data_IF_478719194325
#
_entry.id   IF_478719194325
#
_cell.length_a   1.000
_cell.length_b   1.000
_cell.length_c   1.000
_cell.angle_alpha   90.00
_cell.angle_beta   90.00
_cell.angle_gamma   90.00
#
_symmetry.space_group_name_H-M   'P 1'
#
loop_
_entity.id
_entity.type
_entity.pdbx_description
1 polymer ?
#
# COMPACT_ATOMS: atom_id res chain seq x y z
N UNK A 1 3.79 -4.36 20.09
CA UNK A 1 3.02 -5.04 19.69
C UNK A 1 3.20 -5.76 18.39
N UNK A 2 2.96 -6.71 17.71
CA UNK A 2 2.86 -7.44 16.70
C UNK A 2 2.66 -6.62 15.76
N UNK A 3 3.43 -6.74 14.51
CA UNK A 3 3.32 -6.04 13.23
C UNK A 3 2.42 -6.67 12.25
N UNK A 4 1.53 -5.63 11.72
CA UNK A 4 0.40 -6.61 10.68
C UNK A 4 1.35 -6.59 9.59
N UNK A 5 1.13 -7.73 9.01
CA UNK A 5 1.70 -8.35 7.73
C UNK A 5 1.04 -8.99 6.68
N UNK A 6 1.12 -8.39 5.26
CA UNK A 6 0.04 -9.10 4.10
C UNK A 6 0.61 -8.92 3.10
N UNK A 7 0.55 -9.52 1.66
CA UNK A 7 0.70 -9.82 0.55
C UNK A 7 0.30 -8.91 -0.31
N UNK A 8 0.61 -8.36 -1.00
CA UNK A 8 0.51 -7.04 -2.12
C UNK A 8 0.03 -8.01 -3.62
N UNK A 9 -0.62 -8.64 -3.84
CA UNK A 9 -1.30 -9.33 -5.04
C UNK A 9 -1.01 -8.56 -6.96
N UNK A 10 -0.51 -9.10 -7.56
CA UNK A 10 -0.27 -8.37 -8.68
C UNK A 10 -1.56 -7.81 -9.67
N UNK A 11 -1.51 -7.14 -9.66
CA UNK A 11 -2.88 -6.64 -10.44
C UNK A 11 -2.40 -6.15 -12.26
N UNK A 12 -3.26 -6.45 -13.59
CA UNK A 12 -3.13 -6.16 -14.19
C UNK A 12 -1.82 -6.80 -15.21
N UNK A 13 -1.55 -8.12 -14.80
CA UNK A 13 -0.18 -8.34 -15.37
C UNK A 13 0.68 -7.91 -15.48
N UNK A 14 0.89 -7.15 -14.47
CA UNK A 14 2.22 -6.37 -14.11
C UNK A 14 3.38 -7.04 -13.55
N UNK A 15 3.28 -8.29 -13.57
CA UNK A 15 4.36 -9.58 -12.74
C UNK A 15 4.85 -8.76 -11.39
N UNK A 16 4.37 -7.59 -10.74
CA UNK A 16 4.76 -7.12 -9.50
C UNK A 16 4.12 -7.75 -8.31
N UNK A 17 5.01 -7.98 -7.10
CA UNK A 17 3.96 -8.17 -6.24
C UNK A 17 4.81 -8.10 -5.20
N UNK A 18 4.37 -8.58 -4.10
CA UNK A 18 5.19 -7.97 -2.52
C UNK A 18 4.29 -8.16 -1.40
N UNK A 19 5.19 -7.24 -0.15
CA UNK A 19 4.57 -7.36 0.98
C UNK A 19 4.50 -5.65 1.92
N UNK A 20 3.20 -5.80 2.06
CA UNK A 20 2.90 -4.56 3.33
C UNK A 20 3.29 -4.74 4.55
N UNK A 21 3.78 -4.28 5.54
CA UNK A 21 4.02 -4.42 6.88
C UNK A 21 3.87 -3.16 7.80
N UNK A 22 2.61 -3.14 8.63
CA UNK A 22 2.15 -2.36 8.81
C UNK A 22 2.20 -2.13 10.65
N UNK A 23 2.65 -1.26 11.17
CA UNK A 23 3.21 -1.09 12.86
C UNK A 23 2.53 0.00 13.11
N UNK A 24 1.90 -0.99 14.66
CA UNK A 24 1.42 0.71 15.48
C UNK A 24 2.22 1.49 15.54
N UNK A 25 3.26 2.76 15.15
CA UNK A 25 3.74 3.78 15.80
C UNK A 25 3.40 4.75 17.32
N UNK A 26 4.44 5.64 17.74
CA UNK A 26 4.17 6.36 18.72
C UNK A 26 3.23 7.61 17.97
N UNK A 27 2.74 8.15 17.16
CA UNK A 27 2.16 9.17 16.35
C UNK A 27 1.65 8.58 15.30
N UNK A 28 1.38 7.33 14.67
CA UNK A 28 0.46 6.78 13.92
C UNK A 28 0.73 5.28 13.47
N UNK A 29 0.19 5.30 12.20
CA UNK A 29 1.00 4.09 11.56
C UNK A 29 1.96 3.68 10.59
N UNK A 30 3.08 3.29 10.82
CA UNK A 30 3.80 3.03 9.88
C UNK A 30 4.30 1.81 9.42
N UNK A 31 3.91 2.49 7.89
CA UNK A 31 3.51 1.75 6.76
C UNK A 31 5.00 0.98 6.12
N UNK A 32 5.64 0.05 5.75
CA UNK A 32 6.48 -0.73 4.74
C UNK A 32 6.00 -1.27 3.58
N UNK A 33 6.75 -1.23 2.96
CA UNK A 33 6.12 -1.74 1.38
C UNK A 33 7.69 -2.44 0.99
N UNK A 34 7.13 -3.47 0.55
CA UNK A 34 8.38 -4.19 -0.43
C UNK A 34 7.80 -5.07 -1.50
N UNK A 35 8.33 -4.41 -2.68
CA UNK A 35 8.16 -4.74 -3.91
C UNK A 35 9.29 -6.41 -4.88
N UNK A 36 8.51 -6.82 -5.37
CA UNK A 36 9.77 -7.08 -6.51
C UNK A 36 8.84 -7.37 -7.96
N UNK A 37 9.38 -7.49 -8.46
CA UNK A 37 9.21 -7.26 -10.35
C UNK A 37 8.90 -5.95 -10.91
N UNK A 38 9.19 -4.75 -9.99
CA UNK A 38 9.25 -3.59 -10.36
C UNK A 38 10.17 -3.22 -11.52
N UNK A 39 9.81 -2.20 -12.35
CA UNK A 39 10.90 -1.49 -12.95
C UNK A 39 11.37 -0.51 -12.49
N UNK A 40 13.20 -1.02 -12.78
CA UNK A 40 13.94 -0.19 -12.01
C UNK A 40 14.25 1.27 -12.20
N UNK A 41 14.47 1.86 -11.72
CA UNK A 41 14.57 3.52 -11.80
C UNK A 41 12.92 4.00 -11.90
N UNK A 42 12.10 3.16 -11.79
CA UNK A 42 10.56 3.91 -11.77
C UNK A 42 10.26 4.48 -10.35
N UNK A 43 10.36 5.47 -10.06
CA UNK A 43 9.34 5.86 -8.58
C UNK A 43 7.76 5.67 -8.65
N UNK A 44 6.93 4.42 -8.02
CA UNK A 44 5.94 3.91 -7.65
C UNK A 44 5.00 4.75 -6.89
N UNK A 45 3.69 5.47 -7.58
CA UNK A 45 2.58 5.97 -6.02
C UNK A 45 2.47 5.18 -5.80
N UNK A 46 2.15 5.09 -4.57
CA UNK A 46 1.69 4.01 -3.30
C UNK A 46 0.30 5.00 -2.24
N UNK A 47 -0.38 3.93 -1.73
CA UNK A 47 -2.06 4.85 -0.99
C UNK A 47 -2.66 3.39 -0.69
N UNK A 48 -3.43 4.60 0.45
CA UNK A 48 -4.36 3.56 1.19
C UNK A 48 -5.55 4.12 0.45
N UNK A 49 -6.37 3.35 0.22
CA UNK A 49 -7.78 3.87 -0.32
C UNK A 49 -8.84 2.85 0.50
N UNK A 50 -10.32 3.59 0.65
CA UNK A 50 -11.65 2.73 1.24
C UNK A 50 -11.23 1.80 0.18
N UNK A 51 -12.09 0.61 0.79
CA UNK A 51 -12.86 -0.49 0.10
C UNK A 51 -11.82 -1.45 0.03
N UNK A 52 -11.94 -2.40 -0.98
CA UNK A 52 -11.12 -3.71 -1.41
C UNK A 52 -10.21 -3.55 -2.82
N UNK A 53 -8.85 -4.40 -2.79
CA UNK A 53 -8.54 -4.14 -4.58
C UNK A 53 -9.56 -4.62 -5.84
N UNK A 54 -10.71 -5.34 -5.61
CA UNK A 54 -11.70 -5.44 -6.24
C UNK A 54 -11.98 -4.16 -6.82
N UNK A 55 -12.60 -3.33 -5.82
CA UNK A 55 -12.86 -2.14 -5.75
C UNK A 55 -12.47 -1.09 -5.10
N UNK A 56 -11.78 0.15 -5.68
CA UNK A 56 -11.17 1.10 -4.46
C UNK A 56 -12.07 2.03 -5.19
N UNK A 57 -12.06 3.06 -3.88
CA UNK A 57 -12.58 4.50 -3.69
C UNK A 57 -11.29 4.76 -4.85
N UNK A 58 -11.80 5.65 -5.93
CA UNK A 58 -10.46 6.31 -6.90
C UNK A 58 -9.98 7.59 -5.71
N UNK A 59 -10.44 7.98 -4.80
CA UNK A 59 -10.12 9.08 -4.04
C UNK A 59 -9.01 8.24 -2.83
N UNK A 60 -7.79 8.67 -3.20
CA UNK A 60 -6.88 8.13 -1.69
C UNK A 60 -7.02 8.76 -0.69
N UNK A 61 -7.47 7.91 0.70
CA UNK A 61 -7.59 8.07 2.23
C UNK A 61 -6.16 8.93 2.48
N UNK A 62 -5.12 7.67 2.52
CA UNK A 62 -3.45 8.64 2.67
C UNK A 62 -2.84 8.17 1.30
N UNK A 63 -2.03 9.58 1.57
CA UNK A 63 -1.35 9.28 0.60
C UNK A 63 0.17 8.24 1.67
N UNK A 64 1.14 7.66 0.66
CA UNK A 64 2.38 7.18 0.95
C UNK A 64 3.39 7.92 0.37
N UNK A 65 4.83 7.60 1.23
CA UNK A 65 6.14 7.59 0.00
C UNK A 65 6.06 6.62 -1.37
N UNK A 66 6.37 7.20 -1.90
CA UNK A 66 6.76 6.61 -3.29
C UNK A 66 7.93 5.26 -3.09
N UNK A 67 6.68 4.02 -4.07
CA UNK A 67 8.37 3.22 -4.02
C UNK A 67 9.37 3.54 -5.05
N UNK A 68 10.26 2.97 -4.23
CA UNK A 68 11.48 3.39 -4.74
C UNK A 68 12.49 2.44 -4.76
N UNK A 69 12.83 1.80 -5.83
CA UNK A 69 13.86 0.47 -5.88
C UNK A 69 12.97 -0.58 -5.31
N UNK A 70 12.08 -0.76 -5.12
CA UNK A 70 11.11 -1.71 -4.71
C UNK A 70 10.99 -1.46 -3.26
N UNK A 71 10.94 -0.57 -2.43
CA UNK A 71 10.78 -0.25 -1.26
C UNK A 71 10.25 1.18 -0.50
N UNK A 72 9.74 0.85 0.31
CA UNK A 72 9.26 2.46 0.95
C UNK A 72 9.28 2.33 2.34
N UNK A 73 8.85 3.42 3.14
CA UNK A 73 8.45 3.61 4.32
C UNK A 73 8.10 4.96 4.23
N UNK A 74 6.45 4.53 5.27
CA UNK A 74 6.11 6.05 5.64
C UNK A 74 5.09 6.12 6.96
N UNK A 75 4.83 6.91 7.53
CA UNK A 75 4.30 7.21 8.92
C UNK A 75 3.08 7.62 8.43
N UNK A 76 1.94 7.02 8.40
CA UNK A 76 0.88 8.25 8.77
C UNK A 76 -0.18 7.98 10.04
N UNK A 77 0.25 9.86 10.01
CA UNK A 77 -0.16 10.41 11.02
C UNK A 77 -1.72 10.26 11.90
N UNK A 78 -2.11 10.33 13.15
CA UNK A 78 -3.32 9.94 13.63
C UNK A 78 -4.00 9.54 13.15
N UNK A 79 -3.72 8.20 13.02
CA UNK A 79 -4.40 7.04 12.57
C UNK A 79 -4.10 5.55 13.65
N UNK A 80 -4.89 4.78 13.85
CA UNK A 80 -4.31 3.49 14.65
C UNK A 80 -4.28 1.96 13.91
N UNK A 81 -3.53 1.43 13.81
CA UNK A 81 -3.83 -0.16 13.09
C UNK A 81 -5.18 -0.14 13.89
N UNK A 82 -5.71 -0.12 14.51
CA UNK A 82 -7.28 -0.83 15.00
C UNK A 82 -8.16 0.16 13.87
N UNK A 83 -7.62 1.32 13.79
CA UNK A 83 -8.62 2.15 12.89
C UNK A 83 -8.66 1.77 11.10
N UNK A 84 -7.36 1.00 10.96
CA UNK A 84 -7.53 0.71 9.55
C UNK A 84 -7.82 -0.63 9.46
N UNK A 85 -7.77 -1.45 10.44
CA UNK A 85 -8.52 -2.91 10.65
C UNK A 85 -9.82 -3.19 10.54
N UNK A 86 -10.55 -2.30 11.30
CA UNK A 86 -12.14 -2.23 11.55
C UNK A 86 -12.95 -1.71 9.96
N UNK A 87 -11.97 -0.79 9.10
CA UNK A 87 -12.50 -0.27 8.04
C UNK A 87 -12.26 -1.27 6.96
N UNK A 88 -12.74 -1.13 5.57
CA UNK A 88 -12.60 -1.89 4.63
C UNK A 88 -11.31 -0.63 3.94
N UNK A 89 -9.74 -1.41 3.74
CA UNK A 89 -9.27 -0.52 3.52
C UNK A 89 -7.85 -1.56 2.42
N UNK A 90 -7.50 -0.61 1.40
CA UNK A 90 -6.68 -1.67 0.69
C UNK A 90 -4.99 -0.84 0.58
N UNK A 91 -4.06 -1.38 0.23
CA UNK A 91 -3.05 -0.72 -0.25
C UNK A 91 -2.61 -0.96 -1.68
N UNK A 92 -2.37 -0.27 -2.74
CA UNK A 92 -2.58 0.69 -4.43
C UNK A 92 -1.44 0.46 -4.07
N UNK A 93 -0.71 0.06 -5.16
CA UNK A 93 0.48 0.54 -6.20
C UNK A 93 0.63 0.79 -7.59
N UNK A 94 0.89 2.09 -7.81
CA UNK A 94 0.48 2.27 -9.34
C UNK A 94 1.78 2.45 -10.01
N UNK A 95 1.81 1.89 -11.41
CA UNK A 95 2.86 2.13 -12.40
C UNK A 95 4.28 2.87 -12.18
N UNK A 96 3.37 4.26 -12.10
CA UNK A 96 4.44 5.44 -12.67
C UNK A 96 3.61 6.51 -12.20
N UNK A 97 4.09 7.79 -11.90
CA UNK A 97 3.36 9.17 -11.88
C UNK A 97 2.80 9.42 -13.53
N UNK A 98 3.60 8.79 -14.13
CA UNK A 98 2.68 9.37 -15.69
C UNK A 98 1.74 8.47 -16.10
N UNK A 99 1.79 7.34 -15.73
CA UNK A 99 0.91 5.77 -15.71
C UNK A 99 -0.24 5.55 -14.73
N UNK A 100 -0.64 7.16 -13.63
CA UNK A 100 -1.12 6.56 -12.49
C UNK A 100 -2.80 6.12 -12.88
N UNK A 101 -3.22 5.97 -14.14
CA UNK A 101 -4.68 4.68 -14.23
C UNK A 101 -4.12 4.03 -14.06
N UNK A 102 -2.80 3.22 -14.25
CA UNK A 102 -2.57 1.31 -14.28
C UNK A 102 -2.08 1.00 -13.06
N UNK A 103 -2.82 0.34 -12.33
CA UNK A 103 -2.36 -0.62 -10.97
C UNK A 103 -1.70 -1.88 -11.23
N UNK A 104 -0.77 -1.61 -10.21
CA UNK A 104 0.50 -2.82 -10.89
C UNK A 104 0.81 -4.06 -9.54
N UNK A 105 0.56 -3.57 -8.07
CA UNK A 105 0.57 -4.33 -7.09
C UNK A 105 -0.93 -3.68 -5.81
N UNK A 106 -1.82 -4.17 -5.39
CA UNK A 106 -2.95 -4.70 -4.26
C UNK A 106 -2.97 -5.16 -3.39
N UNK A 107 -3.08 -5.03 -1.52
CA UNK A 107 -3.25 -5.98 -0.64
C UNK A 107 -4.82 -5.26 -0.24
N UNK A 108 -5.49 -6.03 0.47
CA UNK A 108 -6.18 -5.95 1.23
C UNK A 108 -5.92 -5.46 3.00
N UNK A 109 -6.04 -5.21 3.47
CA UNK A 109 -5.47 -4.13 5.29
C UNK A 109 -6.25 -5.51 5.50
N UNK A 110 -6.00 -6.54 6.31
CA UNK A 110 -6.55 -7.90 7.32
C UNK A 110 -7.30 -7.13 7.97
N UNK A 111 -8.82 -7.54 8.78
CA UNK A 111 -9.61 -7.15 9.44
C UNK A 111 -9.12 -7.90 10.73
N UNK A 112 -9.95 -7.17 11.47
CA UNK A 112 -9.43 -7.69 12.76
C UNK A 112 -10.54 -7.04 13.94
#
# INVERSE_FOLDING_TARGET
MTPLQFRLAEQNNSGEHGTATLLQGVNGVIVKLRLSGYAEGVDQPAHIHKGTCAKLDPKPTYPLAMVKDGESQFTVPNVTLADLQKGDYAINVHKSAKEASIYVACGNIPKK
#
